data_IF_899468243484
#
_entry.id   IF_899468243484
#
_cell.length_a   1.000
_cell.length_b   1.000
_cell.length_c   1.000
_cell.angle_alpha   90.00
_cell.angle_beta   90.00
_cell.angle_gamma   90.00
#
_symmetry.space_group_name_H-M   'P 1'
#
loop_
_entity.id
_entity.type
_entity.pdbx_description
1 polymer ?
#
# COMPACT_ATOMS: atom_id res chain seq x y z
N UNK A 1 8.27 6.98 40.57
CA UNK A 1 8.43 6.67 38.93
C UNK A 1 7.04 6.03 38.49
N UNK A 2 6.16 7.40 38.03
CA UNK A 2 4.60 7.36 37.77
C UNK A 2 4.18 7.77 36.92
N UNK A 3 5.39 8.75 35.91
CA UNK A 3 4.74 9.52 34.87
C UNK A 3 4.30 9.39 33.16
N UNK A 4 4.87 8.21 33.03
CA UNK A 4 4.99 7.68 31.50
C UNK A 4 3.71 7.02 31.01
N UNK A 5 3.21 6.42 32.14
CA UNK A 5 1.78 6.03 31.92
C UNK A 5 0.94 6.78 31.49
N UNK A 6 0.71 7.76 32.19
CA UNK A 6 -0.47 8.94 32.44
C UNK A 6 -0.31 9.87 30.78
N UNK A 7 0.88 9.91 30.28
CA UNK A 7 1.58 10.33 29.14
C UNK A 7 0.62 9.69 27.93
N UNK A 8 1.14 8.37 28.24
CA UNK A 8 0.73 7.78 26.90
C UNK A 8 -0.72 7.25 26.56
N UNK A 9 -1.37 7.17 27.61
CA UNK A 9 -2.95 7.44 27.93
C UNK A 9 -3.25 8.56 27.33
N UNK A 10 -2.89 9.82 27.36
CA UNK A 10 -3.07 11.21 27.13
C UNK A 10 -3.32 11.41 25.72
N UNK A 11 -1.89 10.68 25.08
CA UNK A 11 -1.44 10.49 23.50
C UNK A 11 -3.15 9.71 22.93
N UNK A 12 -2.97 8.43 23.02
CA UNK A 12 -3.58 7.81 22.79
C UNK A 12 -5.02 8.24 22.80
N UNK A 13 -6.09 8.95 23.70
CA UNK A 13 -7.09 9.45 23.66
C UNK A 13 -7.25 10.71 22.56
N UNK A 14 -5.98 11.49 22.13
CA UNK A 14 -5.62 12.66 21.58
C UNK A 14 -6.15 12.13 20.02
N UNK A 15 -5.23 11.24 19.80
CA UNK A 15 -5.06 10.46 18.65
C UNK A 15 -6.45 10.26 18.32
N UNK A 16 -7.07 9.38 18.96
CA UNK A 16 -9.03 9.19 18.86
C UNK A 16 -9.09 10.29 18.47
N UNK A 17 -9.36 10.75 19.19
CA UNK A 17 -9.85 12.07 18.85
C UNK A 17 -9.86 13.42 17.59
N UNK A 18 -8.63 13.13 17.39
CA UNK A 18 -7.92 13.41 16.05
C UNK A 18 -8.60 12.76 14.85
N UNK A 19 -8.29 11.54 15.04
CA UNK A 19 -8.76 10.30 13.81
C UNK A 19 -10.14 10.79 13.83
N UNK A 20 -11.15 10.87 14.83
CA UNK A 20 -12.76 11.25 14.69
C UNK A 20 -12.90 12.26 13.86
N UNK A 21 -12.36 13.24 14.14
CA UNK A 21 -12.25 14.54 14.11
C UNK A 21 -12.29 14.66 11.97
N UNK A 22 -11.24 14.07 11.82
CA UNK A 22 -10.66 13.58 10.75
C UNK A 22 -11.66 13.22 9.82
N UNK A 23 -12.04 11.90 10.53
CA UNK A 23 -13.27 11.16 9.95
C UNK A 23 -14.27 11.71 9.70
N UNK A 24 -14.99 12.85 10.64
CA UNK A 24 -15.87 14.03 10.62
C UNK A 24 -16.01 14.89 9.38
N UNK A 25 -14.41 15.18 8.92
CA UNK A 25 -14.45 16.13 7.98
C UNK A 25 -14.14 15.68 6.75
N UNK A 26 -13.17 14.02 6.30
CA UNK A 26 -13.29 13.54 5.26
C UNK A 26 -14.74 13.10 4.53
N UNK A 27 -16.10 12.65 5.67
CA UNK A 27 -17.22 12.17 5.35
C UNK A 27 -17.60 13.56 4.65
N UNK A 28 -17.12 14.69 4.51
CA UNK A 28 -17.76 16.14 4.21
C UNK A 28 -16.88 16.28 2.90
N UNK A 29 -15.72 16.08 2.75
CA UNK A 29 -14.79 16.64 2.05
C UNK A 29 -14.90 17.05 0.05
N UNK A 30 -15.84 16.32 -0.03
CA UNK A 30 -16.21 16.19 -1.13
C UNK A 30 -17.61 16.49 -1.50
N UNK A 31 -18.12 17.22 -3.05
CA UNK A 31 -19.40 17.22 -3.43
C UNK A 31 -20.02 16.07 -3.75
N UNK A 32 -19.71 14.99 -3.37
CA UNK A 32 -20.31 13.72 -4.12
C UNK A 32 -21.61 13.11 -3.70
N UNK A 33 -22.49 13.12 -3.94
CA UNK A 33 -24.04 13.11 -3.81
C UNK A 33 -23.84 11.20 -3.20
N UNK A 34 -24.86 10.59 -2.51
CA UNK A 34 -25.12 9.04 -1.87
C UNK A 34 -26.16 8.92 -3.14
N UNK A 35 -25.61 8.03 -3.66
CA UNK A 35 -26.63 7.17 -4.69
C UNK A 35 -27.90 6.73 -4.36
N UNK A 36 -28.33 6.78 -2.96
CA UNK A 36 -29.72 6.56 -1.92
C UNK A 36 -28.79 6.17 -0.53
N UNK A 37 -29.53 5.06 -0.15
CA UNK A 37 -28.60 4.39 0.76
C UNK A 37 -27.60 3.82 0.92
N UNK A 38 -26.52 4.30 1.78
CA UNK A 38 -25.10 4.15 1.52
C UNK A 38 -25.07 2.27 2.43
N UNK A 39 -24.19 1.53 1.77
CA UNK A 39 -23.31 0.43 2.17
C UNK A 39 -22.51 0.93 3.26
N UNK A 40 -22.33 0.76 4.38
CA UNK A 40 -21.10 1.55 5.07
C UNK A 40 -20.42 0.06 5.54
N UNK A 41 -19.05 0.04 5.17
CA UNK A 41 -17.84 -0.95 5.47
C UNK A 41 -17.30 -0.52 5.89
N UNK A 42 -16.33 -0.81 7.42
CA UNK A 42 -15.55 -0.30 8.10
C UNK A 42 -14.30 -1.80 8.22
N UNK A 43 -13.33 -1.41 7.91
CA UNK A 43 -11.77 -1.95 8.47
C UNK A 43 -10.89 -1.92 9.39
N UNK A 44 -10.37 -2.16 10.79
CA UNK A 44 -9.33 -1.65 10.72
C UNK A 44 -8.09 -2.70 10.56
N UNK A 45 -7.07 -1.71 10.17
CA UNK A 45 -5.83 -2.61 9.74
C UNK A 45 -5.02 -2.09 10.31
N UNK A 46 -3.51 -3.27 10.54
CA UNK A 46 -2.51 -2.09 11.15
C UNK A 46 -1.51 -1.95 10.12
N UNK A 47 -0.68 -1.07 10.18
CA UNK A 47 0.22 -0.63 8.91
C UNK A 47 1.55 -1.60 8.97
N UNK A 48 2.06 -2.24 7.89
CA UNK A 48 3.59 -2.72 7.68
C UNK A 48 4.61 -1.78 8.86
N UNK A 49 5.39 -2.41 9.37
CA UNK A 49 6.66 -1.79 9.69
C UNK A 49 7.47 -1.36 8.82
N UNK A 50 7.36 -1.96 7.55
CA UNK A 50 8.25 -1.48 6.36
C UNK A 50 7.62 -0.35 5.60
N UNK A 51 8.21 0.72 5.63
CA UNK A 51 7.83 1.64 4.57
C UNK A 51 8.35 1.94 3.06
N UNK A 52 7.57 0.74 2.36
CA UNK A 52 7.64 0.74 0.88
C UNK A 52 6.64 0.48 0.24
N UNK A 53 6.43 0.51 -0.78
CA UNK A 53 5.06 0.28 -2.18
C UNK A 53 3.99 -1.31 -1.46
N UNK A 54 5.68 -2.30 -1.44
CA UNK A 54 5.16 -3.41 -1.69
C UNK A 54 4.56 -3.95 -0.03
N UNK A 55 4.40 -3.39 0.49
CA UNK A 55 4.03 -3.65 1.77
C UNK A 55 2.60 -3.04 2.11
N UNK A 56 2.13 -1.88 1.13
CA UNK A 56 0.97 -1.22 1.33
C UNK A 56 -0.39 -1.82 1.57
N UNK A 57 -0.83 -1.07 2.31
CA UNK A 57 -2.26 -1.55 3.58
C UNK A 57 -3.00 -1.22 2.75
N UNK A 58 -3.76 -2.78 1.80
CA UNK A 58 -4.90 -2.54 0.77
C UNK A 58 -6.17 -1.71 0.96
N UNK A 59 -6.65 -1.00 0.32
CA UNK A 59 -7.68 -0.07 0.67
C UNK A 59 -9.33 -0.23 -0.23
N UNK A 60 -9.29 -1.38 -0.88
CA UNK A 60 -10.23 -1.78 -1.41
C UNK A 60 -10.03 -1.55 -3.34
N UNK A 61 -11.12 -1.74 -3.41
CA UNK A 61 -11.45 -1.26 -5.54
C UNK A 61 -12.60 -0.56 -5.50
N UNK A 62 -11.84 0.60 -6.27
CA UNK A 62 -12.57 1.67 -6.48
C UNK A 62 -13.45 1.51 -8.18
N UNK A 63 -14.15 1.52 -7.89
CA UNK A 63 -15.37 1.07 -8.85
C UNK A 63 -16.38 2.64 -8.84
N UNK A 64 -16.76 3.05 -10.89
CA UNK A 64 -17.38 4.15 -10.78
C UNK A 64 -18.64 4.21 -10.34
N UNK A 65 -19.04 5.33 -10.19
CA UNK A 65 -20.46 5.37 -9.28
C UNK A 65 -21.20 4.29 -8.52
N UNK A 66 -20.27 3.76 -7.63
CA UNK A 66 -19.93 2.41 -6.92
C UNK A 66 -19.55 2.74 -5.25
N UNK A 67 -18.18 2.99 -4.96
CA UNK A 67 -17.33 2.59 -4.46
C UNK A 67 -17.00 4.08 -3.96
N UNK A 68 -16.12 4.88 -2.66
CA UNK A 68 -15.89 5.46 -2.10
C UNK A 68 -14.82 4.20 -1.28
N UNK A 69 -13.39 4.92 -1.07
CA UNK A 69 -12.46 4.49 -0.46
C UNK A 69 -12.14 5.40 0.59
N UNK A 70 -12.49 5.35 1.82
CA UNK A 70 -11.81 6.61 2.81
C UNK A 70 -10.79 6.09 3.40
N UNK A 71 -9.43 6.49 3.67
CA UNK A 71 -8.37 5.88 5.04
C UNK A 71 -8.01 7.56 5.81
N UNK A 72 -7.89 6.74 7.43
CA UNK A 72 -8.06 7.50 8.14
C UNK A 72 -6.69 7.24 8.99
N UNK A 73 -5.35 7.61 9.05
CA UNK A 73 -4.54 7.61 9.80
C UNK A 73 -3.67 8.81 10.39
N UNK A 74 -2.66 8.46 11.11
CA UNK A 74 -1.52 9.65 11.53
C UNK A 74 -0.03 8.65 10.90
N UNK A 75 0.47 9.52 10.50
CA UNK A 75 1.46 9.82 10.20
C UNK A 75 2.71 9.69 11.43
N UNK A 76 3.17 8.59 11.93
CA UNK A 76 3.55 8.39 13.21
C UNK A 76 4.87 9.32 13.64
N UNK A 77 5.42 9.83 14.61
CA UNK A 77 6.81 10.10 14.66
C UNK A 77 7.83 9.75 14.21
N UNK A 78 8.86 10.50 13.36
CA UNK A 78 10.15 9.79 12.47
C UNK A 78 9.20 8.57 11.66
N UNK A 79 8.46 8.19 11.36
CA UNK A 79 7.80 6.99 10.20
C UNK A 79 7.55 8.26 8.96
N UNK A 80 9.07 7.95 8.03
CA UNK A 80 9.27 8.63 6.78
C UNK A 80 7.93 8.63 5.86
N UNK A 81 6.86 7.66 5.54
CA UNK A 81 5.96 7.89 4.65
C UNK A 81 4.66 5.94 5.09
N UNK A 82 3.78 6.49 4.50
CA UNK A 82 2.93 5.51 4.46
C UNK A 82 2.42 5.21 3.47
N UNK A 83 2.07 4.39 2.94
CA UNK A 83 1.64 3.23 1.70
C UNK A 83 0.41 2.68 1.54
N UNK A 84 -0.52 3.58 1.09
CA UNK A 84 -1.99 2.68 0.63
C UNK A 84 -1.77 2.27 -0.99
N UNK A 85 -2.45 0.91 -1.50
CA UNK A 85 -2.42 0.29 -2.85
C UNK A 85 -4.30 -0.07 -2.97
N UNK A 86 -4.96 0.56 -4.12
CA UNK A 86 -6.00 0.16 -4.11
C UNK A 86 -6.17 -0.12 -5.87
N UNK A 87 -7.41 -0.98 -6.11
CA UNK A 87 -7.52 -1.00 -7.67
C UNK A 87 -8.60 -0.43 -8.22
N UNK A 88 -7.90 0.23 -9.21
CA UNK A 88 -9.28 0.71 -9.93
C UNK A 88 -9.96 -0.08 -11.37
N UNK A 89 -11.27 -0.46 -11.05
CA UNK A 89 -12.06 -1.69 -11.43
C UNK A 89 -12.16 -1.23 -12.63
N UNK A 90 -12.45 0.13 -13.14
CA UNK A 90 -12.60 1.04 -14.87
C UNK A 90 -11.46 2.42 -14.95
N UNK A 91 -11.38 2.34 -16.07
CA UNK A 91 -10.26 3.63 -16.68
C UNK A 91 -11.63 4.86 -16.35
N UNK A 92 -11.17 5.80 -15.85
CA UNK A 92 -12.38 7.35 -15.73
C UNK A 92 -11.85 8.16 -14.73
N UNK A 93 -12.36 8.94 -14.53
CA UNK A 93 -11.67 10.25 -13.63
C UNK A 93 -11.88 9.98 -11.88
N UNK A 94 -10.64 10.50 -11.31
CA UNK A 94 -10.89 10.19 -9.66
C UNK A 94 -10.59 11.61 -9.28
N UNK A 95 -11.17 11.53 -8.35
CA UNK A 95 -11.29 12.63 -7.24
C UNK A 95 -10.57 12.55 -5.84
N UNK A 96 -9.77 12.88 -5.48
CA UNK A 96 -9.23 12.64 -4.14
C UNK A 96 -9.53 14.45 -3.15
N UNK A 97 -10.63 13.68 -2.19
CA UNK A 97 -10.77 14.40 -0.68
C UNK A 97 -8.94 14.26 0.03
N UNK A 98 -9.23 15.89 0.77
CA UNK A 98 -8.06 15.30 1.69
C UNK A 98 -8.39 16.17 3.10
N UNK A 99 -8.42 15.70 4.10
CA UNK A 99 -8.44 16.77 5.76
C UNK A 99 -7.16 16.21 6.23
N UNK A 100 -7.46 16.92 7.32
CA UNK A 100 -6.58 16.88 8.63
C UNK A 100 -4.76 17.41 8.65
N UNK A 101 -4.16 17.74 9.07
CA UNK A 101 -3.44 18.16 9.22
C UNK A 101 -2.23 19.46 8.26
N UNK A 102 -1.82 20.17 7.82
CA UNK A 102 -0.79 20.85 7.28
C UNK A 102 0.58 20.28 7.50
N UNK A 103 1.34 20.38 6.15
CA UNK A 103 2.42 19.62 6.00
C UNK A 103 2.61 18.36 5.99
N UNK A 104 1.48 17.35 5.51
CA UNK A 104 1.31 15.80 4.32
C UNK A 104 2.08 16.30 3.12
N UNK A 105 2.79 15.58 2.72
CA UNK A 105 2.58 15.35 1.52
C UNK A 105 1.86 14.31 0.44
N UNK A 106 1.05 13.96 -0.46
CA UNK A 106 0.24 13.15 -1.13
C UNK A 106 0.60 12.78 -2.25
N UNK A 107 1.50 11.63 -2.97
CA UNK A 107 1.95 11.20 -4.27
C UNK A 107 0.96 9.79 -4.40
N UNK A 108 0.74 9.98 -5.85
CA UNK A 108 -0.12 9.09 -6.67
C UNK A 108 0.94 8.44 -7.40
N UNK A 109 1.03 6.71 -7.31
CA UNK A 109 2.01 6.26 -7.79
C UNK A 109 1.52 4.84 -8.33
N UNK A 110 1.75 4.71 -9.90
CA UNK A 110 1.40 3.65 -10.83
C UNK A 110 2.14 2.08 -10.01
N UNK A 111 1.08 1.31 -10.66
CA UNK A 111 1.76 -0.63 -10.60
C UNK A 111 3.41 -0.16 -10.89
N UNK A 112 4.21 0.47 -11.95
CA UNK A 112 5.28 0.75 -11.66
C UNK A 112 6.09 1.46 -10.65
N UNK A 113 5.47 1.94 -9.82
CA UNK A 113 5.91 3.00 -8.96
C UNK A 113 6.16 4.36 -9.21
N UNK A 114 5.96 5.30 -10.50
CA UNK A 114 5.87 6.28 -10.62
C UNK A 114 4.64 6.99 -10.41
N UNK A 115 5.63 8.39 -10.05
CA UNK A 115 4.58 9.45 -9.02
C UNK A 115 4.07 9.76 -11.04
N UNK A 116 2.75 9.68 -10.44
CA UNK A 116 1.46 10.15 -11.28
C UNK A 116 0.33 11.85 -11.13
N UNK A 117 0.51 12.44 -9.57
CA UNK A 117 0.43 13.04 -9.01
C UNK A 117 0.85 13.23 -7.91
N UNK A 118 1.42 14.67 -7.82
CA UNK A 118 2.20 15.09 -6.68
C UNK A 118 1.66 16.36 -5.84
N UNK A 119 1.31 16.41 -4.33
CA UNK A 119 0.86 16.95 -3.59
C UNK A 119 1.74 18.36 -3.40
N UNK A 120 2.84 17.99 -3.99
CA UNK A 120 4.12 19.33 -4.01
C UNK A 120 4.01 20.13 -5.41
N UNK A 121 3.98 21.45 -4.72
CA UNK A 121 3.76 22.55 -5.41
C UNK A 121 5.12 22.67 -6.68
N UNK A 122 6.38 22.33 -6.15
CA UNK A 122 7.13 22.15 -6.78
C UNK A 122 7.64 20.89 -7.82
N UNK A 123 6.70 20.05 -7.80
CA UNK A 123 6.77 18.87 -8.68
C UNK A 123 6.33 19.22 -10.17
N UNK A 124 5.58 19.95 -10.89
CA UNK A 124 5.51 20.67 -12.13
C UNK A 124 4.33 19.50 -12.27
N UNK A 125 4.65 19.39 -13.32
CA UNK A 125 3.21 18.13 -14.19
C UNK A 125 3.21 17.39 -13.65
N UNK A 126 2.74 16.84 -12.41
CA UNK A 126 2.47 16.08 -11.60
C UNK A 126 2.05 16.70 -10.69
N UNK A 127 2.05 18.13 -9.90
CA UNK A 127 1.61 18.99 -9.46
C UNK A 127 -0.11 19.31 -10.25
N UNK A 128 0.34 19.67 -11.40
CA UNK A 128 -0.81 20.10 -12.13
C UNK A 128 -1.70 18.56 -12.48
N UNK A 129 -1.47 17.25 -12.10
CA UNK A 129 -2.13 16.08 -12.29
C UNK A 129 -2.63 15.86 -10.86
N UNK A 130 -2.03 16.21 -9.75
CA UNK A 130 -2.48 16.23 -8.20
C UNK A 130 -3.48 17.06 -8.58
N UNK A 131 -3.77 18.89 -9.07
CA UNK A 131 -4.92 19.41 -8.93
C UNK A 131 -6.36 19.02 -9.61
N UNK A 132 -5.48 18.08 -10.66
CA UNK A 132 -6.99 17.33 -11.13
C UNK A 132 -7.34 16.70 -10.43
N UNK A 133 -6.35 15.72 -9.37
CA UNK A 133 -6.95 14.63 -8.62
C UNK A 133 -7.81 15.68 -8.18
N UNK A 134 -7.50 16.48 -6.97
CA UNK A 134 -8.27 17.15 -5.88
C UNK A 134 -9.79 17.70 -6.55
N UNK A 135 -9.64 18.14 -8.16
CA UNK A 135 -11.09 18.71 -8.40
C UNK A 135 -11.56 16.96 -9.47
N UNK A 136 -11.03 16.02 -9.61
CA UNK A 136 -11.69 14.69 -9.62
C UNK A 136 -12.22 15.04 -11.60
N UNK A 137 -10.97 15.62 -12.03
CA UNK A 137 -10.70 15.57 -13.72
C UNK A 137 -8.94 14.67 -13.90
N UNK A 138 -8.59 13.70 -12.81
CA UNK A 138 -7.80 13.33 -13.30
C UNK A 138 -7.84 11.67 -13.40
N UNK A 139 -7.71 11.73 -15.01
CA UNK A 139 -8.15 10.37 -15.55
C UNK A 139 -7.06 9.23 -15.69
N UNK A 140 -7.91 8.41 -14.98
CA UNK A 140 -6.75 7.09 -15.21
C UNK A 140 -7.27 5.62 -15.31
N UNK A 141 -6.03 5.20 -15.93
CA UNK A 141 -6.50 4.07 -16.19
C UNK A 141 -6.91 2.69 -15.68
N UNK A 142 -7.58 1.59 -15.97
CA UNK A 142 -7.88 0.41 -15.12
C UNK A 142 -6.48 -0.06 -14.51
N UNK A 143 -6.35 -0.16 -12.99
CA UNK A 143 -5.21 -1.17 -12.64
C UNK A 143 -4.46 -0.77 -11.38
N UNK A 144 -3.54 -1.23 -10.55
CA UNK A 144 -3.42 -0.51 -9.70
C UNK A 144 -2.52 -0.05 -9.18
N UNK A 145 -2.97 1.35 -8.33
CA UNK A 145 -2.92 2.55 -7.73
C UNK A 145 -1.72 2.36 -6.42
N UNK A 146 -0.91 3.32 -5.85
CA UNK A 146 -0.56 3.78 -4.70
C UNK A 146 -0.42 5.04 -4.25
N UNK A 147 -1.32 5.51 -3.54
CA UNK A 147 -1.01 6.33 -2.53
C UNK A 147 0.25 6.26 -1.61
N UNK A 148 1.14 7.33 -1.81
CA UNK A 148 2.71 7.69 -0.66
C UNK A 148 2.08 8.73 0.26
N UNK A 149 2.21 8.67 1.21
CA UNK A 149 1.78 9.76 2.53
C UNK A 149 2.98 9.57 3.23
N UNK A 150 3.61 10.97 3.22
CA UNK A 150 4.83 11.56 3.77
C UNK A 150 4.84 12.86 4.40
N UNK A 151 5.58 13.63 4.41
CA UNK A 151 5.32 15.16 5.62
C UNK A 151 6.14 15.90 4.20
N UNK A 152 6.03 17.13 4.02
CA UNK A 152 6.54 17.96 3.32
C UNK A 152 8.43 17.92 3.51
N UNK A 153 8.98 18.90 2.69
CA UNK A 153 10.39 18.77 2.80
C UNK A 153 10.11 19.84 3.83
N UNK A 154 10.99 19.67 4.74
CA UNK A 154 11.49 20.82 5.91
C UNK A 154 10.56 20.76 7.19
N UNK A 155 9.23 19.68 7.24
CA UNK A 155 8.43 19.47 8.20
C UNK A 155 8.95 18.35 9.47
N UNK A 156 9.28 18.53 10.08
CA UNK A 156 9.79 18.03 11.55
C UNK A 156 9.15 16.74 11.85
N UNK A 157 10.06 16.20 11.32
CA UNK A 157 9.81 14.22 11.64
C UNK A 157 8.96 13.69 12.99
N UNK A 158 9.52 14.77 14.33
CA UNK A 158 8.95 14.50 15.92
C UNK A 158 7.37 14.40 15.76
N UNK A 159 6.51 15.44 14.50
CA UNK A 159 5.30 15.35 15.25
C UNK A 159 4.37 14.53 14.36
N UNK A 160 3.64 14.13 14.98
CA UNK A 160 2.72 13.26 14.15
C UNK A 160 1.82 14.73 13.44
N UNK A 161 1.11 13.94 12.58
CA UNK A 161 0.42 13.95 11.56
C UNK A 161 -0.77 13.59 11.79
N UNK A 162 -2.13 13.60 11.58
CA UNK A 162 -3.10 13.22 10.99
C UNK A 162 -3.93 13.87 9.95
N UNK A 163 -4.26 12.50 9.22
CA UNK A 163 -4.93 12.61 7.42
C UNK A 163 -5.95 11.78 7.29
N UNK A 164 -7.16 12.09 6.43
CA UNK A 164 -7.75 11.73 6.25
C UNK A 164 -7.77 11.83 4.41
N UNK A 165 -7.91 10.53 3.84
CA UNK A 165 -7.89 10.92 2.45
C UNK A 165 -8.91 10.36 1.71
N UNK A 166 -9.68 10.83 0.74
CA UNK A 166 -11.19 9.74 -0.04
C UNK A 166 -10.70 10.19 -0.98
N UNK A 167 -11.23 8.53 -1.58
CA UNK A 167 -11.19 8.29 -3.31
C UNK A 167 -12.63 7.96 -3.29
N UNK A 168 -12.42 8.70 -4.64
CA UNK A 168 -14.18 8.37 -5.40
C UNK A 168 -14.26 8.39 -7.16
N UNK A 169 -15.05 8.22 -7.70
CA UNK A 169 -15.40 8.09 -8.83
C UNK A 169 -16.81 8.51 -9.27
N UNK A 170 -17.22 9.90 -9.34
CA UNK A 170 -18.39 10.12 -9.55
C UNK A 170 -19.11 9.85 -8.41
N UNK A 171 -20.68 9.18 -8.19
CA UNK A 171 -21.17 9.08 -6.99
C UNK A 171 -21.03 7.91 -6.62
N UNK A 172 -21.52 7.59 -5.19
CA UNK A 172 -21.20 6.23 -4.22
C UNK A 172 -22.62 5.54 -4.38
N UNK A 173 -22.64 4.04 -3.66
CA UNK A 173 -23.66 3.17 -3.12
C UNK A 173 -22.91 2.57 -2.16
N UNK A 174 -21.81 2.90 -1.44
CA UNK A 174 -21.27 1.58 -1.09
C UNK A 174 -19.64 2.19 -0.26
N UNK A 175 -19.26 3.01 0.49
CA UNK A 175 -18.47 3.65 1.16
C UNK A 175 -17.33 2.69 2.37
N UNK A 176 -16.75 2.74 1.83
CA UNK A 176 -15.35 1.59 2.43
C UNK A 176 -14.21 2.49 3.24
N UNK A 177 -14.61 2.50 4.46
CA UNK A 177 -13.68 3.04 5.54
C UNK A 177 -12.11 2.11 6.39
N UNK A 178 -11.10 2.43 5.69
CA UNK A 178 -9.85 1.81 6.19
C UNK A 178 -9.08 2.54 7.21
N UNK A 179 -9.48 2.19 8.13
CA UNK A 179 -8.91 2.78 9.85
C UNK A 179 -7.11 2.06 9.66
N UNK A 180 -6.56 2.91 9.12
CA UNK A 180 -4.41 2.41 9.26
C UNK A 180 -4.30 2.80 10.69
N UNK A 181 -3.84 1.81 11.66
CA UNK A 181 -2.98 2.16 12.71
C UNK A 181 -1.75 1.64 12.66
N UNK A 182 -1.07 2.37 13.75
CA UNK A 182 0.78 2.24 13.34
C UNK A 182 1.11 0.50 13.92
N UNK A 183 2.28 0.18 13.09
CA UNK A 183 2.88 -1.15 13.45
C UNK A 183 2.91 -1.31 14.87
N UNK A 184 2.68 -2.41 15.29
CA UNK A 184 3.17 -2.74 16.84
C UNK A 184 4.90 -2.78 16.93
N UNK A 185 5.70 -2.59 17.98
CA UNK A 185 6.95 -2.28 17.80
C UNK A 185 6.97 -3.68 18.10
N UNK A 186 8.37 -4.11 17.18
CA UNK A 186 8.66 -5.66 16.99
C UNK A 186 8.09 -6.61 16.05
N UNK A 187 6.94 -5.94 15.24
CA UNK A 187 5.92 -6.33 14.46
C UNK A 187 6.87 -6.76 12.80
N UNK A 188 7.40 -7.89 12.25
CA UNK A 188 7.98 -8.48 11.52
C UNK A 188 7.52 -8.83 10.45
N UNK A 189 6.61 -8.02 9.15
CA UNK A 189 6.38 -8.32 7.98
C UNK A 189 6.58 -9.40 6.92
N UNK A 190 7.98 -9.60 7.17
CA UNK A 190 8.86 -10.70 6.35
C UNK A 190 8.07 -11.92 6.63
N UNK A 191 7.56 -12.09 8.00
CA UNK A 191 7.67 -13.53 8.93
C UNK A 191 6.31 -13.29 8.27
N UNK A 192 5.64 -12.99 8.18
CA UNK A 192 3.89 -12.58 7.90
C UNK A 192 3.48 -13.37 6.42
N UNK A 193 4.25 -12.59 5.45
CA UNK A 193 3.87 -13.06 3.98
C UNK A 193 4.27 -14.82 3.67
N UNK A 194 3.72 -16.03 3.18
CA UNK A 194 3.39 -17.15 3.25
C UNK A 194 4.65 -17.03 1.90
N UNK A 195 4.52 -16.35 0.91
CA UNK A 195 5.50 -16.15 -0.61
C UNK A 195 6.39 -15.89 0.00
N UNK A 196 6.73 -15.17 0.70
CA UNK A 196 8.30 -14.84 1.60
C UNK A 196 9.12 -15.37 2.19
N UNK A 197 8.32 -16.55 3.36
CA UNK A 197 8.76 -17.97 4.01
C UNK A 197 9.01 -18.95 2.70
N UNK A 198 8.22 -19.00 1.85
CA UNK A 198 8.20 -20.12 0.65
C UNK A 198 9.73 -19.86 -0.19
N UNK A 199 10.00 -18.72 -0.33
CA UNK A 199 11.32 -18.33 -1.04
C UNK A 199 12.19 -18.41 0.13
N UNK A 200 12.10 -17.94 1.14
CA UNK A 200 13.43 -18.19 2.24
C UNK A 200 13.68 -19.96 2.57
N UNK A 201 12.56 -20.16 2.76
CA UNK A 201 12.80 -21.91 3.07
C UNK A 201 13.40 -22.99 1.43
N UNK A 202 13.13 -22.16 0.10
CA UNK A 202 13.68 -22.69 -0.54
C UNK A 202 15.60 -22.02 -1.09
N UNK A 203 15.65 -20.85 0.00
CA UNK A 203 16.76 -20.42 0.07
C UNK A 203 17.89 -21.05 0.65
N UNK A 204 17.29 -20.92 2.03
CA UNK A 204 18.29 -21.84 3.08
C UNK A 204 17.87 -23.55 3.56
N UNK A 205 16.41 -24.28 2.58
CA UNK A 205 16.68 -25.39 2.53
C UNK A 205 18.03 -26.12 1.78
N UNK A 206 18.32 -25.26 1.47
CA UNK A 206 19.80 -25.66 0.36
C UNK A 206 21.26 -26.72 1.27
N UNK A 207 21.35 -27.75 2.24
CA UNK A 207 22.25 -27.88 2.68
C UNK A 207 21.37 -29.58 3.69
N UNK A 208 20.96 -30.05 2.84
CA UNK A 208 21.35 -31.32 3.13
C UNK A 208 21.27 -32.34 1.99
N UNK A 209 22.47 -32.98 2.17
CA UNK A 209 22.68 -33.69 1.31
C UNK A 209 22.11 -35.10 1.50
N UNK A 210 21.12 -35.36 0.12
CA UNK A 210 20.22 -36.98 -0.54
C UNK A 210 20.61 -36.80 -1.36
N UNK A 211 21.16 -37.79 -2.22
CA UNK A 211 21.72 -38.18 -3.16
C UNK A 211 19.87 -38.30 -4.13
N UNK A 212 20.16 -38.14 -5.24
CA UNK A 212 18.68 -38.72 -5.88
C UNK A 212 17.97 -37.44 -6.82
N UNK A 213 18.39 -37.43 -8.64
CA UNK A 213 17.85 -36.95 -9.48
C UNK A 213 17.23 -35.44 -9.24
N UNK A 214 18.60 -34.68 -9.75
CA UNK A 214 18.90 -33.56 -10.57
C UNK A 214 19.23 -34.09 -11.87
N UNK A 215 17.97 -33.89 -12.64
CA UNK A 215 17.85 -34.38 -14.08
C UNK A 215 16.60 -33.71 -15.18
N UNK A 216 16.08 -32.53 -14.98
CA UNK A 216 15.29 -31.96 -15.68
C UNK A 216 15.12 -30.24 -15.69
N UNK A 217 16.29 -30.07 -16.61
CA UNK A 217 16.54 -28.46 -16.90
C UNK A 217 17.34 -28.23 -17.92
N UNK A 218 18.10 -28.97 -18.87
CA UNK A 218 18.90 -28.58 -19.93
C UNK A 218 18.46 -29.51 -20.74
N UNK A 219 17.72 -29.17 -21.58
CA UNK A 219 17.46 -29.68 -23.16
C UNK A 219 18.82 -28.91 -23.87
N UNK A 220 19.28 -29.85 -24.48
CA UNK A 220 19.99 -30.15 -26.04
C UNK A 220 21.21 -29.60 -26.13
N UNK A 221 22.36 -30.32 -26.37
CA UNK A 221 23.23 -30.59 -27.36
C UNK A 221 24.40 -31.76 -27.28
N UNK A 222 24.71 -32.88 -28.05
CA UNK A 222 25.93 -33.35 -28.67
C UNK A 222 26.34 -34.09 -27.09
N UNK A 223 26.79 -35.33 -28.23
CA UNK A 223 28.03 -36.30 -27.43
C UNK A 223 27.42 -37.61 -27.70
N UNK A 224 27.22 -37.94 -28.94
CA UNK A 224 27.00 -39.47 -29.29
C UNK A 224 28.78 -39.81 -29.47
N UNK A 225 29.24 -40.99 -28.66
CA UNK A 225 30.46 -41.23 -29.13
C UNK A 225 30.10 -43.15 -28.54
N UNK A 226 29.43 -44.04 -29.60
CA UNK A 226 29.41 -45.38 -29.33
C UNK A 226 29.96 -45.86 -30.48
N UNK A 227 32.08 -46.13 -30.37
CA UNK A 227 32.37 -47.15 -31.06
C UNK A 227 33.49 -47.86 -30.06
N UNK A 228 32.89 -48.96 -29.95
CA UNK A 228 33.04 -50.17 -30.81
C UNK A 228 34.12 -50.81 -30.92
N UNK A 229 34.55 -51.65 -29.85
CA UNK A 229 35.68 -52.95 -30.67
C UNK A 229 36.07 -53.83 -29.72
N UNK A 230 35.85 -54.94 -29.79
CA UNK A 230 36.84 -56.45 -29.52
C UNK A 230 36.28 -57.29 -28.04
N UNK A 231 35.87 -58.21 -27.66
CA UNK A 231 36.62 -59.74 -28.02
C UNK A 231 37.07 -59.96 -26.87
N UNK A 232 36.86 -60.71 -26.23
CA UNK A 232 36.90 -62.00 -25.58
C UNK A 232 35.94 -62.76 -24.77
N UNK A 233 35.70 -63.77 -25.22
CA UNK A 233 36.35 -65.29 -24.88
C UNK A 233 35.86 -66.37 -23.43
N UNK A 234 35.85 -66.76 -24.06
CA UNK A 234 35.47 -68.95 -23.67
C UNK A 234 35.21 -68.55 -22.32
N UNK A 235 34.85 -68.97 -20.96
CA UNK A 235 34.06 -70.42 -20.68
C UNK A 235 32.51 -70.51 -20.35
#
# INVERSE_FOLDING_TARGET
>A
MSDISGLAQSIQTSIDAAMKRVQEQAKQATDAKPSGEVQEYEQTVRKSALNAAPFATNVGTLVKDTSRLNVLSTLAANDPADFYKFNLATPGEVALGRVGDTGVRVQLMDKQGKIVADSNSEAGSTYDAYKKFEAGTLSLDRGDYTLRVSRDKGVAAKEEKNYGLQLRMGDYSKDYDTIAKQPVKGDNPLQQTPQLQRLTSLLTGGTTTSSGALGILTGGSGGYSGRGSLLNGLF
#
